data_IF_534488801637
#
_entry.id   IF_534488801637
#
_cell.length_a   1.000
_cell.length_b   1.000
_cell.length_c   1.000
_cell.angle_alpha   90.00
_cell.angle_beta   90.00
_cell.angle_gamma   90.00
#
_symmetry.space_group_name_H-M   'P 1'
#
loop_
_entity.id
_entity.type
_entity.pdbx_description
1 polymer ?
#
# COMPACT_ATOMS: atom_id res chain seq x y z
N UNK A 1 51.56 0.59 -30.45
CA UNK A 1 50.11 -0.59 -30.08
C UNK A 1 50.02 -1.20 -28.64
N UNK A 2 49.99 -0.99 -27.80
CA UNK A 2 49.96 -1.81 -26.16
C UNK A 2 48.40 -2.18 -25.83
N UNK A 3 47.87 -3.23 -25.60
CA UNK A 3 46.83 -3.23 -25.14
C UNK A 3 46.78 -3.34 -23.66
N UNK A 4 46.07 -2.64 -23.02
CA UNK A 4 45.93 -2.75 -21.89
C UNK A 4 44.99 -3.56 -21.38
N UNK A 5 45.48 -5.16 -20.90
CA UNK A 5 43.97 -5.69 -20.18
C UNK A 5 43.62 -5.41 -18.73
N UNK A 6 42.56 -5.04 -18.87
CA UNK A 6 41.75 -5.44 -17.49
C UNK A 6 41.29 -6.58 -16.88
N UNK A 7 41.15 -6.76 -15.59
CA UNK A 7 41.22 -7.84 -15.01
C UNK A 7 39.44 -8.18 -15.02
N UNK A 8 38.69 -9.21 -14.92
CA UNK A 8 37.20 -9.92 -14.90
C UNK A 8 36.73 -9.31 -13.42
N UNK A 9 35.88 -8.56 -13.70
CA UNK A 9 34.88 -8.03 -12.39
C UNK A 9 34.06 -9.30 -12.21
N UNK A 10 34.42 -10.45 -11.53
CA UNK A 10 33.97 -11.25 -10.88
C UNK A 10 33.21 -11.09 -9.81
N UNK A 11 31.71 -10.08 -9.97
CA UNK A 11 30.60 -10.29 -8.68
C UNK A 11 30.37 -11.40 -8.00
N UNK A 12 29.82 -11.75 -6.90
CA UNK A 12 29.14 -12.95 -6.03
C UNK A 12 27.67 -12.46 -6.60
N UNK A 13 27.47 -13.20 -7.80
CA UNK A 13 25.96 -13.27 -7.30
C UNK A 13 25.18 -14.35 -7.13
N UNK A 14 24.67 -14.13 -6.02
CA UNK A 14 23.50 -14.59 -5.22
C UNK A 14 22.87 -16.13 -5.97
N UNK A 15 23.22 -17.18 -5.59
CA UNK A 15 22.62 -18.83 -6.00
C UNK A 15 21.69 -18.60 -5.14
N UNK A 16 20.58 -18.67 -5.83
CA UNK A 16 18.94 -19.30 -4.63
C UNK A 16 19.02 -20.75 -4.53
N UNK A 17 19.67 -21.48 -5.76
CA UNK A 17 19.56 -23.00 -5.64
C UNK A 17 20.78 -23.36 -4.14
N UNK A 18 21.12 -23.01 -3.42
CA UNK A 18 21.98 -23.55 -2.93
C UNK A 18 21.01 -23.91 -1.50
N UNK A 19 19.71 -23.65 -1.26
CA UNK A 19 19.30 -23.98 -0.06
C UNK A 19 17.69 -24.48 0.00
N UNK A 20 18.03 -25.46 -1.34
CA UNK A 20 17.14 -26.68 -1.28
C UNK A 20 17.92 -27.81 -1.61
N UNK A 21 18.47 -28.34 -0.26
CA UNK A 21 18.62 -29.43 -0.59
C UNK A 21 18.35 -30.08 0.89
N UNK A 22 16.68 -30.75 1.03
CA UNK A 22 16.69 -31.48 2.15
C UNK A 22 16.09 -32.95 1.53
N UNK A 23 16.52 -33.84 1.48
CA UNK A 23 15.83 -35.21 1.11
C UNK A 23 15.94 -35.69 2.34
N UNK A 24 14.60 -36.22 2.53
CA UNK A 24 14.31 -37.39 3.70
C UNK A 24 14.75 -38.44 2.57
N UNK A 25 15.78 -39.00 2.67
CA UNK A 25 15.93 -40.61 2.53
C UNK A 25 14.91 -41.62 3.36
N UNK A 26 14.27 -41.70 2.89
CA UNK A 26 13.40 -43.00 3.15
C UNK A 26 14.10 -44.22 3.71
N UNK A 27 14.33 -44.60 4.93
CA UNK A 27 14.36 -46.03 5.10
C UNK A 27 13.08 -46.74 6.11
N UNK A 28 12.70 -48.06 5.49
CA UNK A 28 11.75 -48.41 6.55
C UNK A 28 12.23 -49.42 7.06
N UNK A 29 12.62 -49.54 8.42
CA UNK A 29 12.39 -50.56 9.28
C UNK A 29 11.56 -50.65 10.41
N UNK A 30 10.47 -51.64 10.37
CA UNK A 30 10.10 -51.72 11.75
C UNK A 30 10.57 -52.29 12.96
N UNK A 31 10.37 -51.54 14.13
CA UNK A 31 10.10 -52.00 15.74
C UNK A 31 9.49 -51.44 16.09
N UNK A 32 8.64 -51.67 17.17
CA UNK A 32 7.83 -51.08 18.38
C UNK A 32 8.75 -51.22 19.63
N UNK A 33 8.98 -49.44 19.83
CA UNK A 33 9.48 -49.83 21.12
C UNK A 33 8.53 -48.11 21.67
N UNK A 34 7.96 -47.99 23.09
CA UNK A 34 7.09 -47.44 23.59
C UNK A 34 8.23 -45.98 24.21
N UNK A 35 8.12 -44.75 23.60
CA UNK A 35 8.56 -43.99 24.42
C UNK A 35 7.71 -42.67 24.07
N UNK A 36 6.70 -42.60 25.49
CA UNK A 36 6.75 -41.11 26.02
C UNK A 36 7.42 -40.08 25.17
N UNK A 37 6.48 -39.05 24.67
CA UNK A 37 6.24 -37.35 25.14
C UNK A 37 7.48 -36.77 24.89
N UNK A 38 7.51 -36.38 23.39
CA UNK A 38 7.91 -35.08 23.09
C UNK A 38 6.94 -34.34 23.12
N UNK A 39 7.45 -33.24 24.51
CA UNK A 39 7.08 -31.96 24.33
C UNK A 39 6.75 -30.93 23.37
N UNK A 40 6.21 -30.31 22.93
CA UNK A 40 6.34 -29.25 22.09
C UNK A 40 7.24 -27.97 22.29
N UNK A 41 7.74 -27.52 21.55
CA UNK A 41 9.11 -26.74 21.83
C UNK A 41 8.42 -25.66 22.19
N UNK A 42 9.37 -25.20 23.68
CA UNK A 42 7.77 -23.93 24.37
C UNK A 42 7.97 -22.59 23.30
N UNK A 43 8.70 -22.51 22.35
CA UNK A 43 8.41 -21.46 21.46
C UNK A 43 7.02 -21.76 20.32
N UNK A 44 6.33 -22.86 20.43
CA UNK A 44 5.62 -22.99 19.65
C UNK A 44 4.20 -22.20 20.73
N UNK A 45 4.36 -23.05 21.82
CA UNK A 45 2.99 -22.57 22.78
C UNK A 45 3.18 -21.14 23.23
N UNK A 46 4.31 -20.64 22.77
CA UNK A 46 4.31 -19.23 23.00
C UNK A 46 3.50 -18.55 21.93
N UNK A 47 3.97 -18.84 20.35
CA UNK A 47 3.37 -18.68 19.11
C UNK A 47 1.95 -18.65 19.50
N UNK A 48 1.45 -19.52 19.41
CA UNK A 48 0.17 -19.70 20.09
C UNK A 48 -0.50 -18.81 20.48
N UNK A 49 0.24 -18.21 21.88
CA UNK A 49 -0.33 -17.76 22.51
C UNK A 49 -0.48 -16.26 22.02
N UNK A 50 0.79 -15.68 21.39
CA UNK A 50 0.53 -14.45 20.79
C UNK A 50 -0.30 -14.57 19.77
N UNK A 51 -0.36 -15.61 19.02
CA UNK A 51 -2.07 -15.15 17.81
C UNK A 51 -3.34 -15.23 18.47
N UNK A 52 -3.39 -15.66 19.63
CA UNK A 52 -4.48 -15.77 20.87
C UNK A 52 -4.81 -14.41 21.50
N UNK A 53 -4.23 -13.08 21.45
CA UNK A 53 -4.05 -11.89 22.09
C UNK A 53 -4.09 -11.16 20.72
N UNK A 54 -3.78 -11.04 19.34
CA UNK A 54 -4.10 -10.65 18.86
C UNK A 54 -5.67 -10.46 18.11
N UNK A 55 -6.67 -11.83 18.51
CA UNK A 55 -8.09 -11.92 17.73
C UNK A 55 -9.17 -10.53 18.01
N UNK A 56 -8.46 -9.28 18.87
CA UNK A 56 -9.52 -8.38 19.37
C UNK A 56 -9.31 -6.69 18.48
N UNK A 57 -8.14 -6.98 17.57
CA UNK A 57 -8.04 -5.95 16.08
C UNK A 57 -8.81 -6.36 15.01
N UNK A 58 -10.06 -6.22 15.39
CA UNK A 58 -11.04 -5.92 14.15
C UNK A 58 -11.24 -7.19 13.05
N UNK A 59 -12.42 -8.00 13.17
CA UNK A 59 -12.94 -8.45 12.16
C UNK A 59 -13.16 -7.18 10.81
N UNK A 60 -12.62 -6.46 10.14
CA UNK A 60 -12.97 -5.85 9.00
C UNK A 60 -12.17 -6.40 8.11
N UNK A 61 -12.15 -7.57 6.96
CA UNK A 61 -10.90 -7.63 6.37
C UNK A 61 -11.76 -9.06 5.00
N UNK A 62 -13.15 -9.24 4.93
CA UNK A 62 -13.39 -9.49 3.70
C UNK A 62 -15.11 -8.91 3.05
N UNK A 63 -15.11 -7.62 2.96
CA UNK A 63 -15.88 -7.08 2.31
C UNK A 63 -15.04 -6.90 1.07
N UNK A 64 -16.03 -7.39 0.05
CA UNK A 64 -15.64 -7.13 -1.49
C UNK A 64 -15.37 -5.62 -1.35
N UNK A 65 -14.41 -5.12 -2.11
CA UNK A 65 -14.68 -3.80 -2.38
C UNK A 65 -15.59 -2.94 -2.82
N UNK A 66 -16.22 -2.65 -2.13
CA UNK A 66 -17.76 -2.27 -2.27
C UNK A 66 -17.59 -0.55 -3.21
N UNK A 67 -17.93 -0.99 -3.91
CA UNK A 67 -17.99 0.84 -4.83
C UNK A 67 -18.83 1.62 -3.77
N UNK A 68 -19.82 1.38 -2.67
CA UNK A 68 -20.14 1.73 -1.45
C UNK A 68 -19.08 2.64 -0.91
N UNK A 69 -18.03 1.99 -0.50
CA UNK A 69 -17.19 2.80 0.47
C UNK A 69 -16.23 3.77 -0.30
N UNK A 70 -16.04 3.21 -1.11
CA UNK A 70 -15.11 4.25 -2.58
C UNK A 70 -16.00 5.79 -3.02
N UNK A 71 -17.85 5.54 -2.78
CA UNK A 71 -18.39 6.41 -2.85
C UNK A 71 -18.18 7.64 -1.80
N UNK A 72 -18.36 6.43 -0.66
CA UNK A 72 -18.26 7.22 0.93
C UNK A 72 -16.81 7.90 0.98
N UNK A 73 -15.80 7.66 0.29
CA UNK A 73 -14.92 8.31 0.40
C UNK A 73 -14.33 9.27 -0.40
N UNK A 74 -15.54 9.10 -1.70
CA UNK A 74 -15.36 10.34 -2.29
C UNK A 74 -16.42 11.52 -1.73
N UNK A 75 -17.55 10.83 -1.20
CA UNK A 75 -18.44 11.98 -1.32
C UNK A 75 -17.61 12.79 -0.03
N UNK A 76 -16.77 12.08 1.33
CA UNK A 76 -16.15 12.71 2.40
C UNK A 76 -14.84 13.81 1.28
N UNK A 77 -14.39 13.34 0.64
CA UNK A 77 -13.73 14.11 0.07
C UNK A 77 -14.38 15.55 -0.97
N UNK A 78 -15.31 15.42 -1.31
CA UNK A 78 -16.18 16.34 -1.82
C UNK A 78 -16.42 17.76 -0.72
N UNK A 79 -17.09 16.73 0.19
CA UNK A 79 -17.43 17.87 2.06
C UNK A 79 -16.30 18.60 2.37
N UNK A 80 -15.11 17.72 2.63
CA UNK A 80 -14.08 18.42 2.65
C UNK A 80 -13.76 19.56 2.05
N UNK A 81 -13.83 19.48 0.65
CA UNK A 81 -13.33 20.29 -0.16
C UNK A 81 -14.59 21.41 0.28
N UNK A 82 -15.54 21.19 0.30
CA UNK A 82 -16.59 22.41 0.04
C UNK A 82 -15.79 23.57 1.59
N UNK A 83 -15.79 22.11 2.36
CA UNK A 83 -15.81 23.07 4.09
C UNK A 83 -14.54 24.48 4.07
N UNK A 84 -13.14 23.82 2.82
CA UNK A 84 -12.00 24.37 2.63
C UNK A 84 -11.84 25.50 1.66
N UNK A 85 -13.29 25.75 0.72
CA UNK A 85 -13.38 26.71 -0.10
C UNK A 85 -14.60 27.61 0.25
N UNK A 86 -15.04 27.16 1.74
CA UNK A 86 -15.45 28.45 2.33
C UNK A 86 -14.64 28.93 3.64
N UNK A 87 -14.16 27.93 4.36
CA UNK A 87 -12.82 28.48 4.94
C UNK A 87 -11.91 28.16 5.02
N UNK A 88 -10.25 28.93 4.44
CA UNK A 88 -9.11 28.37 3.91
C UNK A 88 -8.72 28.50 5.55
N UNK A 89 -8.65 27.77 6.39
CA UNK A 89 -8.24 27.51 7.97
C UNK A 89 -7.52 26.20 8.28
N UNK A 90 -6.32 26.72 8.70
CA UNK A 90 -5.54 25.05 8.74
C UNK A 90 -6.25 23.59 8.75
N UNK A 91 -7.80 23.99 10.35
CA UNK A 91 -7.78 22.42 10.23
C UNK A 91 -8.62 21.56 9.15
N UNK A 92 -9.46 22.47 8.42
CA UNK A 92 -10.12 22.43 6.87
C UNK A 92 -8.84 22.24 5.88
N UNK A 93 -8.00 22.38 5.69
CA UNK A 93 -6.72 21.67 5.13
C UNK A 93 -6.17 20.72 5.65
N UNK A 94 -6.28 20.54 6.84
CA UNK A 94 -5.67 19.17 7.58
C UNK A 94 -6.85 17.95 7.36
N UNK A 95 -8.36 18.08 7.41
CA UNK A 95 -9.18 17.22 6.93
C UNK A 95 -9.33 17.08 5.44
N UNK A 96 -9.47 17.86 4.44
CA UNK A 96 -9.20 17.53 3.42
C UNK A 96 -8.21 16.33 2.78
N UNK A 97 -6.74 17.13 3.24
CA UNK A 97 -5.50 16.11 3.21
C UNK A 97 -6.04 14.85 3.60
N UNK A 98 -6.87 14.53 4.22
CA UNK A 98 -6.64 13.57 5.11
C UNK A 98 -7.75 12.33 4.27
N UNK A 99 -9.04 13.46 3.95
CA UNK A 99 -9.82 12.52 2.99
C UNK A 99 -9.82 12.40 1.94
N UNK A 100 -8.31 12.98 0.83
CA UNK A 100 -8.32 12.22 -0.12
C UNK A 100 -7.00 11.68 -0.14
N UNK A 101 -5.96 11.34 1.31
CA UNK A 101 -5.22 10.53 1.64
C UNK A 101 -6.07 8.90 1.74
N UNK A 102 -6.81 9.29 2.50
CA UNK A 102 -7.49 7.85 2.44
C UNK A 102 -8.52 7.18 1.36
N UNK A 103 -8.75 7.99 0.68
CA UNK A 103 -9.33 7.69 -0.79
C UNK A 103 -8.25 7.08 -1.29
N UNK A 104 -7.18 8.28 -1.63
CA UNK A 104 -5.94 7.30 -2.58
C UNK A 104 -5.88 6.30 -1.65
N UNK A 105 -5.38 6.02 -0.52
CA UNK A 105 -5.04 4.50 0.06
C UNK A 105 -6.02 3.60 -0.44
N UNK A 106 -7.66 3.34 0.17
CA UNK A 106 -7.83 3.05 -0.49
C UNK A 106 -8.33 2.02 -2.56
N UNK A 107 -7.79 3.46 -3.00
CA UNK A 107 -7.87 2.72 -4.34
C UNK A 107 -6.56 1.90 -4.68
N UNK A 108 -5.03 2.25 -3.54
CA UNK A 108 -4.32 1.61 -4.08
C UNK A 108 -4.29 0.45 -3.79
N UNK A 109 -4.80 -0.46 -2.78
CA UNK A 109 -4.83 -1.22 -1.89
C UNK A 109 -5.93 -1.82 -2.74
N UNK A 110 -7.21 -1.39 -2.87
CA UNK A 110 -8.19 -2.15 -4.26
C UNK A 110 -7.74 -2.86 -5.59
N UNK A 111 -6.95 -1.25 -5.96
CA UNK A 111 -6.67 -1.76 -7.47
C UNK A 111 -5.35 -2.97 -7.29
N UNK A 112 -4.70 -3.26 -6.09
CA UNK A 112 -3.47 -4.29 -6.55
C UNK A 112 -4.67 -5.95 -6.49
N UNK A 113 -5.37 -5.50 -5.58
CA UNK A 113 -6.58 -7.19 -5.18
C UNK A 113 -7.29 -7.53 -6.57
N UNK A 114 -8.01 -7.07 -7.02
CA UNK A 114 -8.68 -6.71 -8.55
C UNK A 114 -7.75 -7.50 -9.92
N UNK A 115 -6.75 -7.03 -10.08
CA UNK A 115 -5.63 -6.52 -10.80
C UNK A 115 -4.96 -8.04 -10.59
N UNK A 116 -4.76 -8.69 -9.10
CA UNK A 116 -3.80 -10.19 -8.97
C UNK A 116 -4.89 -11.19 -9.68
N UNK A 117 -6.38 -11.23 -9.89
CA UNK A 117 -7.23 -11.97 -10.90
C UNK A 117 -6.52 -11.76 -12.23
N UNK A 118 -6.08 -10.66 -12.76
CA UNK A 118 -5.71 -10.33 -14.14
C UNK A 118 -4.61 -9.82 -14.56
N UNK A 119 -3.58 -11.10 -15.40
CA UNK A 119 -2.71 -11.13 -15.31
C UNK A 119 -1.54 -9.99 -16.59
N UNK A 120 -2.94 -9.16 -17.01
CA UNK A 120 -1.84 -8.53 -18.21
C UNK A 120 -1.41 -6.88 -17.77
N UNK A 121 -1.71 -6.46 -16.82
CA UNK A 121 -1.50 -4.92 -16.55
C UNK A 121 -0.71 -3.90 -15.96
N UNK A 122 0.68 -4.22 -16.35
CA UNK A 122 1.59 -3.31 -15.77
C UNK A 122 1.82 -1.62 -16.65
N UNK A 123 1.08 -1.59 -17.45
CA UNK A 123 1.18 0.21 -17.82
C UNK A 123 -0.17 1.12 -17.07
N UNK A 124 -1.22 0.59 -16.63
CA UNK A 124 -2.22 1.22 -16.22
C UNK A 124 -1.51 0.84 -14.89
N UNK A 125 -1.20 0.49 -14.12
CA UNK A 125 -0.01 0.57 -12.68
C UNK A 125 0.46 1.71 -12.83
N UNK A 126 1.59 1.96 -13.68
CA UNK A 126 2.32 2.84 -13.66
C UNK A 126 1.66 4.03 -14.01
N UNK A 127 0.68 4.24 -14.63
CA UNK A 127 -0.30 5.21 -14.81
C UNK A 127 -0.64 5.85 -13.68
N UNK A 128 -1.53 4.71 -12.72
CA UNK A 128 -2.49 5.25 -11.70
C UNK A 128 -1.20 5.25 -10.82
N UNK A 129 -0.32 4.90 -10.28
CA UNK A 129 1.16 5.51 -9.60
C UNK A 129 1.63 6.79 -9.73
N UNK A 130 1.50 6.98 -10.81
CA UNK A 130 1.86 8.42 -11.20
C UNK A 130 0.89 9.27 -10.90
N UNK A 131 -0.67 9.10 -11.48
CA UNK A 131 -1.30 9.92 -11.19
C UNK A 131 -1.63 10.36 -9.78
N UNK A 132 -1.29 8.94 -8.99
CA UNK A 132 -1.66 9.02 -7.02
C UNK A 132 -0.35 10.14 -6.84
N UNK A 133 0.73 10.13 -7.15
CA UNK A 133 1.91 10.95 -7.20
C UNK A 133 1.57 12.33 -7.14
N UNK A 134 1.20 12.69 -8.22
CA UNK A 134 0.64 14.10 -8.73
C UNK A 134 -0.23 14.65 -8.11
N UNK A 135 -1.51 13.67 -7.21
CA UNK A 135 -2.38 14.54 -6.51
C UNK A 135 -1.66 14.93 -5.11
N UNK A 136 -0.82 13.86 -4.72
CA UNK A 136 -0.06 14.30 -2.87
C UNK A 136 0.64 15.15 -3.33
N UNK A 137 1.53 15.63 -4.54
CA UNK A 137 2.11 16.36 -4.94
C UNK A 137 1.57 17.76 -4.88
N UNK A 138 0.22 17.87 -5.41
CA UNK A 138 -0.34 19.08 -5.25
C UNK A 138 -1.50 19.52 -4.25
N UNK A 139 -1.61 18.13 -3.51
CA UNK A 139 -2.17 18.51 -1.96
C UNK A 139 -1.18 19.48 -1.18
N UNK A 140 0.04 18.94 -1.25
CA UNK A 140 0.94 19.60 -0.48
C UNK A 140 1.45 20.92 -1.16
N UNK A 141 1.47 21.30 -2.28
CA UNK A 141 1.27 22.76 -2.97
C UNK A 141 0.44 23.69 -2.25
N UNK A 142 -1.14 22.72 -2.81
CA UNK A 142 -1.99 23.52 -2.10
C UNK A 142 -2.30 24.12 -0.50
N UNK A 143 -1.63 23.14 0.45
CA UNK A 143 -1.70 23.54 1.94
C UNK A 143 -0.50 24.49 2.14
N UNK A 144 0.79 24.16 1.55
CA UNK A 144 1.74 25.10 1.65
C UNK A 144 1.37 26.67 1.52
N UNK A 145 0.91 26.92 -0.19
CA UNK A 145 0.26 27.88 -0.44
C UNK A 145 -0.56 28.32 0.32
N UNK A 146 -1.77 27.77 0.57
CA UNK A 146 -2.93 28.76 1.61
C UNK A 146 -2.35 29.33 3.23
N UNK A 147 -1.14 28.39 3.22
CA UNK A 147 -0.52 28.41 5.03
C UNK A 147 0.42 30.11 4.52
N UNK A 148 0.91 29.90 3.23
CA UNK A 148 2.05 31.17 3.31
C UNK A 148 1.15 32.44 2.66
N UNK A 149 -0.26 31.98 2.72
CA UNK A 149 -1.30 33.35 2.32
C UNK A 149 -0.78 34.23 1.30
N UNK A 150 -0.36 33.56 0.11
CA UNK A 150 -0.17 33.72 -1.47
C UNK A 150 -1.27 33.66 -2.53
N UNK A 151 -2.23 32.59 -1.97
CA UNK A 151 -3.00 32.14 -3.08
C UNK A 151 -4.35 33.17 -2.28
N UNK A 152 -4.79 33.51 -3.46
CA UNK A 152 -6.44 33.96 -3.76
C UNK A 152 -7.34 33.26 -3.87
N UNK A 153 -8.73 33.83 -3.16
CA UNK A 153 -9.44 32.84 -3.24
C UNK A 153 -10.18 31.82 -4.69
N UNK A 154 -9.91 32.88 -5.61
CA UNK A 154 -9.61 31.98 -7.30
C UNK A 154 -9.16 31.33 -6.81
N UNK A 155 -7.81 31.09 -7.08
CA UNK A 155 -6.70 29.97 -7.02
C UNK A 155 -6.91 28.93 -6.45
N UNK A 156 -7.50 29.07 -4.86
CA UNK A 156 -7.58 27.79 -4.51
C UNK A 156 -8.32 26.85 -4.54
N UNK A 157 -9.51 27.70 -5.33
CA UNK A 157 -10.78 27.17 -6.13
C UNK A 157 -10.30 26.03 -7.64
N UNK A 158 -9.51 26.64 -8.52
CA UNK A 158 -8.43 26.22 -9.65
C UNK A 158 -7.97 25.14 -8.82
N UNK A 159 -7.17 24.96 -7.89
CA UNK A 159 -6.05 23.76 -7.24
C UNK A 159 -7.19 22.53 -6.78
N UNK A 160 -8.36 22.96 -6.09
CA UNK A 160 -9.59 22.41 -5.47
C UNK A 160 -10.05 21.62 -6.84
N UNK A 161 -10.12 22.07 -7.87
CA UNK A 161 -10.93 21.45 -9.14
C UNK A 161 -10.07 21.05 -9.83
N UNK A 162 -8.95 20.90 -9.84
CA UNK A 162 -7.98 20.50 -10.46
C UNK A 162 -6.88 18.97 -9.98
N UNK A 163 -7.58 18.63 -8.56
CA UNK A 163 -7.22 17.88 -7.49
C UNK A 163 -8.21 17.10 -7.54
N UNK A 164 -9.96 17.21 -7.82
CA UNK A 164 -11.27 16.37 -8.24
C UNK A 164 -10.75 15.89 -9.34
N UNK A 165 -10.12 16.64 -10.75
CA UNK A 165 -10.04 16.45 -11.84
C UNK A 165 -9.44 14.83 -11.96
N UNK A 166 -8.14 15.02 -10.84
CA UNK A 166 -6.82 13.93 -10.89
C UNK A 166 -7.97 12.46 -10.30
N UNK A 167 -8.53 13.07 -8.90
CA UNK A 167 -9.37 11.76 -8.37
C UNK A 167 -10.52 11.13 -9.44
N UNK A 168 -11.28 11.68 -10.11
CA UNK A 168 -12.05 11.55 -11.22
C UNK A 168 -11.44 10.29 -11.98
N UNK A 169 -10.24 11.20 -12.69
CA UNK A 169 -9.40 10.23 -13.51
C UNK A 169 -8.83 8.94 -12.67
N UNK A 170 -8.59 8.89 -12.03
CA UNK A 170 -8.11 7.13 -10.74
C UNK A 170 -9.30 6.31 -10.87
N UNK A 171 -10.31 6.98 -11.39
CA UNK A 171 -11.75 6.02 -11.17
C UNK A 171 -12.33 5.69 -12.46
N UNK A 172 -11.51 6.08 -13.75
CA UNK A 172 -11.70 5.29 -15.15
C UNK A 172 -10.67 4.74 -15.25
#
# INVERSE_FOLDING_TARGET
MAKVDFPDSSSPFFNPALYNTVKPEAKKSKEKDDVRGVKKPRFSAILDEAAGETASAGEIRDLSPSEETLRELLDGVHSAGDELRQRPFPEEIKKYKQAVRNFLHYIVENGYTVEEQTSGTNLLKRKKFTLVQVADRKLEQLAASIMAGQNSQLEILARLDEIAGILVDLLQ
#
